data_IF_539507613929
#
_entry.id   IF_539507613929
#
_cell.length_a   1.000
_cell.length_b   1.000
_cell.length_c   1.000
_cell.angle_alpha   90.00
_cell.angle_beta   90.00
_cell.angle_gamma   90.00
#
_symmetry.space_group_name_H-M   'P 1'
#
loop_
_entity.id
_entity.type
_entity.pdbx_description
1 polymer ?
#
# COMPACT_ATOMS: atom_id res chain seq x y z
N UNK A 1 6.55 -5.77 6.89
CA UNK A 1 7.06 -4.75 7.23
C UNK A 1 6.49 -3.57 7.15
N UNK A 2 7.03 -2.24 7.58
CA UNK A 2 5.80 -1.24 7.48
C UNK A 2 6.50 0.14 6.60
N UNK A 3 5.27 0.05 5.69
CA UNK A 3 5.86 1.51 4.87
C UNK A 3 5.30 2.64 4.55
N UNK A 4 5.48 3.98 4.72
CA UNK A 4 5.07 4.96 4.56
C UNK A 4 4.81 5.96 3.27
N UNK A 5 3.90 6.54 2.81
CA UNK A 5 4.60 7.52 1.76
C UNK A 5 4.36 9.01 2.05
N UNK A 6 3.94 8.99 3.16
CA UNK A 6 3.54 10.44 3.50
C UNK A 6 2.48 11.65 2.77
N UNK A 7 3.01 12.37 2.33
CA UNK A 7 1.93 13.44 1.78
C UNK A 7 2.60 13.44 0.03
N UNK A 8 2.16 13.76 -0.70
CA UNK A 8 2.33 13.99 -2.08
C UNK A 8 2.18 12.69 -3.00
N UNK A 9 2.45 12.65 -4.29
CA UNK A 9 1.85 11.30 -5.53
C UNK A 9 3.42 10.01 -5.23
N UNK A 10 2.87 9.01 -3.89
CA UNK A 10 4.12 8.10 -3.65
C UNK A 10 4.04 6.81 -4.39
N UNK A 11 5.33 6.26 -4.12
CA UNK A 11 5.34 4.76 -4.83
C UNK A 11 6.17 3.36 -3.74
N UNK A 12 4.58 2.91 -3.30
CA UNK A 12 5.79 1.95 -2.54
C UNK A 12 5.54 0.48 -2.96
N UNK A 13 6.82 -0.06 -2.43
CA UNK A 13 7.06 -1.82 -2.81
C UNK A 13 7.16 -2.27 -1.48
N UNK A 14 6.11 -3.54 -1.27
CA UNK A 14 6.44 -4.64 -0.09
C UNK A 14 7.25 -5.45 -0.35
N UNK A 15 7.47 -5.97 -1.77
CA UNK A 15 8.24 -6.76 -1.76
C UNK A 15 8.23 -7.99 -1.31
N UNK A 16 8.32 -9.22 -0.69
CA UNK A 16 8.30 -10.74 -0.46
C UNK A 16 7.82 -10.48 0.86
N UNK A 17 6.88 -11.13 1.69
CA UNK A 17 6.31 -11.01 3.01
C UNK A 17 5.28 -10.19 3.15
N UNK A 18 4.93 -10.51 4.39
CA UNK A 18 3.33 -9.85 4.70
C UNK A 18 4.03 -8.33 5.26
N UNK A 19 3.22 -7.13 4.42
CA UNK A 19 4.33 -6.02 4.26
C UNK A 19 2.81 -4.88 4.92
N UNK A 20 2.75 -3.94 5.35
CA UNK A 20 1.79 -2.90 5.65
C UNK A 20 2.34 -1.51 4.79
N UNK A 21 1.36 -1.25 3.63
CA UNK A 21 1.70 -0.21 2.85
C UNK A 21 0.54 0.95 3.45
N UNK A 22 0.88 2.36 3.60
CA UNK A 22 0.39 3.74 3.89
C UNK A 22 0.96 4.48 2.81
N UNK A 23 -0.04 4.27 1.76
CA UNK A 23 0.45 5.87 0.59
C UNK A 23 0.41 7.54 1.05
N UNK A 24 -0.82 7.10 2.53
CA UNK A 24 -0.77 8.82 3.14
C UNK A 24 -1.68 9.36 2.20
N UNK A 25 -1.48 10.61 1.96
CA UNK A 25 -2.37 11.50 1.63
C UNK A 25 -2.25 11.91 -0.12
N UNK A 26 -2.73 12.10 -1.08
CA UNK A 26 -2.38 12.30 -2.58
C UNK A 26 -2.83 11.19 -3.36
N UNK A 27 -2.49 10.80 -4.78
CA UNK A 27 -2.50 9.55 -5.28
C UNK A 27 -1.90 8.81 -5.74
N UNK A 28 -1.25 7.71 -4.45
CA UNK A 28 -0.04 7.17 -4.32
C UNK A 28 -0.07 5.62 -5.60
N UNK A 29 0.81 4.75 -5.59
CA UNK A 29 1.01 3.68 -6.29
C UNK A 29 1.75 2.58 -4.78
N UNK A 30 0.35 1.53 -4.39
CA UNK A 30 1.49 0.59 -3.85
C UNK A 30 1.64 -1.06 -4.38
N UNK A 31 2.67 -1.41 -4.19
CA UNK A 31 2.61 -2.78 -4.35
C UNK A 31 3.17 -3.98 -3.63
N UNK A 32 2.35 -4.14 -2.81
CA UNK A 32 2.26 -5.03 -1.87
C UNK A 32 3.65 -6.17 -2.44
N UNK A 33 3.65 -6.78 -3.71
CA UNK A 33 4.20 -7.69 -4.50
C UNK A 33 4.20 -9.02 -3.85
N UNK A 34 4.48 -10.41 -2.94
CA UNK A 34 4.37 -11.90 -2.72
C UNK A 34 4.11 -11.45 -1.09
N UNK A 35 2.84 -11.90 -0.90
CA UNK A 35 2.43 -12.18 0.73
C UNK A 35 1.43 -11.65 1.01
N UNK A 36 0.52 -11.54 1.97
CA UNK A 36 -0.92 -11.04 2.72
C UNK A 36 -0.11 -9.64 2.99
N UNK A 37 -0.59 -8.82 2.05
CA UNK A 37 -0.08 -7.24 2.51
C UNK A 37 -1.58 -6.48 2.64
N UNK A 38 -1.49 -6.08 3.71
CA UNK A 38 -2.03 -4.67 3.98
C UNK A 38 -2.16 -3.36 3.42
N UNK A 39 -2.84 -2.85 3.02
CA UNK A 39 -2.94 -1.55 2.17
C UNK A 39 -4.15 -0.65 2.41
N UNK A 40 -3.28 0.55 3.47
CA UNK A 40 -4.52 1.51 4.18
C UNK A 40 -5.17 2.70 3.37
N UNK A 41 -4.10 3.16 2.13
CA UNK A 41 -4.48 4.20 1.33
C UNK A 41 -3.32 4.24 0.14
N UNK A 42 -4.06 4.06 -0.54
CA UNK A 42 -3.42 4.48 -1.79
C UNK A 42 -4.49 4.18 -3.17
N UNK A 43 -4.42 5.04 -3.74
CA UNK A 43 -4.92 5.21 -4.84
C UNK A 43 -4.64 4.80 -6.55
N UNK A 44 -4.13 3.29 -6.35
CA UNK A 44 -3.57 2.21 -7.00
C UNK A 44 -2.80 1.09 -6.67
N UNK A 45 -3.75 0.27 -6.44
CA UNK A 45 -3.30 -0.95 -5.94
C UNK A 45 -2.57 -2.05 -6.81
N UNK A 46 -1.50 -2.55 -6.43
CA UNK A 46 -1.23 -4.13 -7.20
C UNK A 46 -0.75 -5.09 -5.97
N UNK A 47 -1.33 -6.20 -6.27
CA UNK A 47 -0.77 -7.16 -5.54
C UNK A 47 -1.32 -6.92 -3.79
N UNK A 48 -1.95 -6.08 -3.04
CA UNK A 48 -2.37 -5.88 -2.03
C UNK A 48 -3.71 -5.98 -1.60
N UNK A 49 -4.13 -6.58 -0.29
CA UNK A 49 -4.77 -7.08 0.41
C UNK A 49 -5.53 -5.91 1.12
N UNK A 50 -6.81 -4.98 0.58
CA UNK A 50 -7.47 -3.99 1.06
C UNK A 50 -8.02 -4.62 2.37
N UNK A 51 -7.44 -3.88 3.94
CA UNK A 51 -8.29 -4.62 5.22
C UNK A 51 -9.12 -3.26 5.16
N UNK A 52 -10.48 -3.53 4.23
CA UNK A 52 -12.16 -3.19 4.40
C UNK A 52 -12.51 -2.08 4.06
N UNK A 53 -11.58 -1.05 3.84
CA UNK A 53 -12.34 0.29 3.73
C UNK A 53 -12.47 0.44 2.07
N UNK A 54 -13.51 0.02 1.47
CA UNK A 54 -13.88 0.50 0.73
C UNK A 54 -15.76 0.22 0.47
N UNK A 55 -16.51 1.15 0.66
CA UNK A 55 -17.79 1.71 0.50
C UNK A 55 -17.74 3.20 0.59
#
# INVERSE_FOLDING_TARGET
DRMYGEAGDDRLYGRQGDDILDGGADTDQLDGSAGMDTCTTGEKLKSCELDGENA
#
